data_IF_291312743361
#
_entry.id   IF_291312743361
#
_cell.length_a   1.000
_cell.length_b   1.000
_cell.length_c   1.000
_cell.angle_alpha   90.00
_cell.angle_beta   90.00
_cell.angle_gamma   90.00
#
_symmetry.space_group_name_H-M   'P 1'
#
loop_
_entity.id
_entity.type
_entity.pdbx_description
1 polymer ?
#
# COMPACT_ATOMS: atom_id res chain seq x y z
N UNK A 1 1.47 18.69 18.56
CA UNK A 1 1.83 17.48 17.51
C UNK A 1 3.12 17.89 16.85
N UNK A 2 4.23 17.04 16.86
CA UNK A 2 5.42 17.84 15.32
C UNK A 2 4.86 17.67 14.12
N UNK A 3 5.08 16.47 14.24
CA UNK A 3 4.44 16.10 12.55
C UNK A 3 3.32 16.61 11.89
N UNK A 4 2.02 16.93 12.31
CA UNK A 4 0.73 16.87 12.04
C UNK A 4 0.19 15.85 10.93
N UNK A 5 0.48 14.85 10.98
CA UNK A 5 0.29 13.77 9.49
C UNK A 5 -0.89 13.58 9.48
N UNK A 6 -1.77 13.35 8.02
CA UNK A 6 -3.03 12.87 7.96
C UNK A 6 -3.22 11.52 8.17
N UNK A 7 -2.34 10.99 8.04
CA UNK A 7 -2.59 9.18 7.90
C UNK A 7 -1.31 8.88 9.14
N UNK A 8 -1.28 8.13 10.53
CA UNK A 8 -0.48 7.26 11.26
C UNK A 8 -0.85 5.82 11.14
N UNK A 9 0.61 5.24 10.62
CA UNK A 9 0.54 4.03 10.80
C UNK A 9 0.49 3.51 11.96
N UNK A 10 0.54 2.57 12.26
CA UNK A 10 0.53 1.77 14.04
C UNK A 10 1.33 0.26 14.00
N UNK A 11 2.18 0.08 13.99
CA UNK A 11 2.49 -1.28 13.74
C UNK A 11 3.14 -1.65 15.26
N UNK A 12 2.77 -2.96 15.15
CA UNK A 12 3.28 -3.92 16.69
C UNK A 12 4.83 -4.08 16.36
N UNK A 13 5.15 -4.24 17.56
CA UNK A 13 7.01 -5.01 17.89
C UNK A 13 6.48 -6.35 18.75
N UNK A 14 7.42 -7.46 18.68
CA UNK A 14 7.18 -8.44 19.25
C UNK A 14 7.03 -8.18 20.65
N UNK A 15 7.51 -7.25 20.90
CA UNK A 15 6.86 -6.73 22.85
C UNK A 15 5.50 -7.01 23.35
N UNK A 16 4.76 -6.16 22.06
CA UNK A 16 3.20 -5.41 21.84
C UNK A 16 2.63 -6.63 22.03
N UNK A 17 3.19 -7.55 20.85
CA UNK A 17 2.15 -8.72 20.46
C UNK A 17 2.71 -9.92 21.55
N UNK A 18 3.65 -9.88 22.06
CA UNK A 18 3.94 -11.10 23.31
C UNK A 18 2.78 -10.65 24.98
N UNK A 19 2.83 -9.42 24.83
CA UNK A 19 2.09 -9.16 26.15
C UNK A 19 0.40 -8.39 26.01
N UNK A 20 0.12 -9.10 24.26
CA UNK A 20 -1.17 -9.50 23.74
C UNK A 20 -1.98 -7.78 23.50
N UNK A 21 -0.57 -6.31 23.25
CA UNK A 21 -1.82 -5.53 23.33
C UNK A 21 -3.03 -5.36 21.82
N UNK A 22 -4.05 -5.53 21.72
CA UNK A 22 -4.94 -5.50 21.05
C UNK A 22 -5.26 -4.10 20.00
N UNK A 23 -4.14 -3.83 19.40
CA UNK A 23 -4.62 -2.46 18.46
C UNK A 23 -6.13 -1.85 18.20
N UNK A 24 -6.53 -3.33 17.94
CA UNK A 24 -7.53 -2.62 17.29
C UNK A 24 -8.69 -2.22 17.98
N UNK A 25 -8.71 -2.41 19.62
CA UNK A 25 -9.73 -1.81 20.77
C UNK A 25 -9.37 -0.74 21.21
N UNK A 26 -7.60 -0.86 21.24
CA UNK A 26 -6.85 0.52 21.38
C UNK A 26 -7.24 2.20 20.70
N UNK A 27 -7.35 1.80 19.17
CA UNK A 27 -7.47 2.56 18.38
C UNK A 27 -8.94 2.98 18.67
N UNK A 28 -10.10 2.24 18.32
CA UNK A 28 -11.54 2.02 18.58
C UNK A 28 -11.55 2.90 19.37
N UNK A 29 -11.24 2.85 20.73
CA UNK A 29 -11.52 3.25 21.94
C UNK A 29 -10.89 4.38 22.02
N UNK A 30 -9.94 5.02 21.44
CA UNK A 30 -9.27 6.49 21.04
C UNK A 30 -10.10 7.43 20.35
N UNK A 31 -10.96 6.76 19.02
CA UNK A 31 -11.53 7.00 18.10
C UNK A 31 -13.02 7.78 18.87
N UNK A 32 -13.59 6.76 19.68
CA UNK A 32 -14.61 7.07 20.66
C UNK A 32 -14.46 8.37 21.55
N UNK A 33 -13.65 7.70 22.20
CA UNK A 33 -12.93 9.29 23.28
C UNK A 33 -12.64 10.96 22.31
N UNK A 34 -12.93 10.74 21.26
CA UNK A 34 -12.49 11.53 19.97
C UNK A 34 -10.77 12.16 20.30
N UNK A 35 -9.73 10.96 20.70
CA UNK A 35 -8.78 11.75 20.58
C UNK A 35 -7.87 11.56 19.31
N UNK A 36 -8.57 11.05 18.43
CA UNK A 36 -8.07 11.40 16.65
C UNK A 36 -8.61 12.10 16.57
N UNK A 37 -7.89 13.49 15.97
CA UNK A 37 -8.31 14.75 15.44
C UNK A 37 -9.07 14.41 14.41
N UNK A 38 -10.08 15.19 13.73
CA UNK A 38 -11.12 15.38 13.08
C UNK A 38 -10.38 15.31 11.03
N UNK A 39 -10.11 14.11 10.49
CA UNK A 39 -9.80 14.70 9.05
C UNK A 39 -8.48 13.35 8.97
N UNK A 40 -8.22 12.94 10.24
CA UNK A 40 -6.40 11.90 10.45
C UNK A 40 -7.59 10.91 10.65
N UNK A 41 -6.36 9.99 9.68
CA UNK A 41 -6.74 8.42 9.97
C UNK A 41 -5.56 7.93 10.73
N UNK A 42 -6.11 6.46 11.31
CA UNK A 42 -5.10 5.58 12.05
C UNK A 42 -5.32 4.56 11.29
N UNK A 43 -4.44 3.68 11.06
CA UNK A 43 -4.18 2.57 10.12
C UNK A 43 -3.27 1.69 10.84
N UNK A 44 -3.47 0.57 10.91
CA UNK A 44 -2.83 -0.27 11.80
C UNK A 44 -1.99 -1.99 11.08
N UNK A 45 -1.44 -2.48 11.16
CA UNK A 45 -0.69 -3.81 11.27
C UNK A 45 -0.11 -4.55 12.25
N UNK A 46 0.03 -5.51 12.23
CA UNK A 46 0.59 -6.77 13.34
C UNK A 46 1.96 -6.83 12.53
N UNK A 47 3.04 -6.51 12.86
CA UNK A 47 4.71 -6.91 12.27
C UNK A 47 5.45 -7.09 13.35
N UNK A 48 5.18 -8.06 13.92
CA UNK A 48 6.25 -8.86 15.18
C UNK A 48 7.58 -9.23 14.46
N UNK A 49 8.41 -9.38 14.66
CA UNK A 49 9.68 -9.42 14.15
C UNK A 49 10.50 -11.42 14.41
N UNK A 50 9.17 -11.91 14.80
CA UNK A 50 9.56 -13.18 15.22
C UNK A 50 8.70 -13.75 14.17
N UNK A 51 7.84 -13.64 13.90
CA UNK A 51 6.84 -14.05 12.60
C UNK A 51 7.45 -13.70 10.84
N UNK A 52 8.03 -14.83 9.78
CA UNK A 52 8.40 -14.34 8.69
C UNK A 52 9.67 -13.81 8.95
N UNK A 53 9.78 -12.78 7.73
CA UNK A 53 10.96 -11.52 7.69
C UNK A 53 10.07 -10.62 7.05
N UNK A 54 11.03 -9.37 6.82
CA UNK A 54 10.68 -7.82 6.03
C UNK A 54 9.80 -7.95 5.05
N UNK A 55 9.78 -9.13 4.38
CA UNK A 55 8.49 -9.29 3.46
C UNK A 55 7.34 -9.38 3.84
N UNK A 56 7.28 -10.72 4.90
CA UNK A 56 5.92 -10.68 5.27
C UNK A 56 5.77 -9.21 6.37
N UNK A 57 6.31 -8.50 7.04
CA UNK A 57 5.85 -7.26 7.23
C UNK A 57 5.34 -6.49 6.39
N UNK A 58 6.40 -6.49 5.07
CA UNK A 58 5.48 -5.44 3.89
C UNK A 58 4.30 -5.70 3.77
N UNK A 59 4.26 -7.29 3.17
CA UNK A 59 2.66 -7.45 2.77
C UNK A 59 1.53 -7.53 3.57
N UNK A 60 1.91 -7.56 5.06
CA UNK A 60 0.52 -7.18 6.19
C UNK A 60 0.69 -5.78 6.05
N UNK A 61 1.75 -4.48 5.54
CA UNK A 61 1.02 -3.81 5.43
C UNK A 61 0.87 -3.02 4.18
N UNK A 62 0.86 -3.34 2.77
CA UNK A 62 0.17 -3.51 1.52
C UNK A 62 -1.28 -3.56 2.15
N UNK A 63 -1.46 -4.95 2.46
CA UNK A 63 -2.57 -5.42 3.12
C UNK A 63 -3.57 -4.72 3.81
N UNK A 64 -2.90 -4.01 5.17
CA UNK A 64 -3.30 -3.20 5.49
C UNK A 64 -3.61 -1.92 4.71
N UNK A 65 -3.45 -1.12 4.13
CA UNK A 65 -3.82 -0.29 3.13
C UNK A 65 -5.24 -0.34 2.13
N UNK A 66 -4.55 -1.56 1.80
CA UNK A 66 -6.21 -2.36 1.41
C UNK A 66 -7.53 -1.95 2.02
N UNK A 67 -7.01 -2.70 3.18
CA UNK A 67 -8.20 -2.99 4.48
C UNK A 67 -8.47 -1.59 4.89
N UNK A 68 -7.59 -0.72 5.24
CA UNK A 68 -8.13 0.41 5.79
C UNK A 68 -8.77 1.33 4.55
N UNK A 69 -8.22 1.24 3.57
CA UNK A 69 -8.49 2.26 2.39
C UNK A 69 -9.81 2.29 1.20
N UNK A 70 -9.10 0.84 0.97
CA UNK A 70 -10.01 0.25 -0.64
C UNK A 70 -11.60 0.51 -0.17
N UNK A 71 -12.10 1.37 -1.28
CA UNK A 71 -13.73 1.35 -1.05
C UNK A 71 -14.17 1.01 -3.00
N UNK A 72 -15.32 0.32 -2.67
CA UNK A 72 -16.28 -0.17 -3.79
C UNK A 72 -17.41 0.85 -3.67
N UNK A 73 -17.30 1.31 -4.72
CA UNK A 73 -19.30 2.77 -5.14
C UNK A 73 -19.38 1.94 -6.21
N UNK A 74 -19.23 0.34 -6.65
CA UNK A 74 -20.31 -0.33 -7.51
C UNK A 74 -19.74 0.14 -9.42
N UNK A 75 -19.32 1.10 -9.34
CA UNK A 75 -18.46 1.73 -10.63
C UNK A 75 -17.17 1.48 -10.84
N UNK A 76 -17.28 0.53 -11.41
CA UNK A 76 -16.04 -0.18 -12.34
C UNK A 76 -14.83 1.46 -12.95
N UNK A 77 -14.03 1.64 -12.79
CA UNK A 77 -13.10 2.93 -13.57
C UNK A 77 -12.20 1.94 -14.37
N UNK A 78 -11.95 2.49 -15.86
CA UNK A 78 -11.09 1.73 -16.65
C UNK A 78 -9.57 2.15 -15.84
N UNK A 79 -8.66 1.59 -14.77
CA UNK A 79 -7.94 1.76 -14.12
C UNK A 79 -7.44 0.31 -13.19
N UNK A 80 -6.03 0.05 -13.66
CA UNK A 80 -5.52 -1.06 -13.23
C UNK A 80 -4.92 -1.01 -12.04
N UNK A 81 -4.89 -1.51 -10.72
CA UNK A 81 -4.07 -1.45 -9.98
C UNK A 81 -2.86 -2.19 -10.15
N UNK A 82 -1.52 -1.34 -9.87
CA UNK A 82 -0.48 -2.38 -9.57
C UNK A 82 -0.02 -2.60 -8.52
N UNK A 83 -0.27 -3.55 -7.96
CA UNK A 83 0.92 -3.40 -6.41
C UNK A 83 2.25 -4.08 -6.24
N UNK A 84 2.76 -3.27 -5.80
CA UNK A 84 4.44 -3.46 -5.57
C UNK A 84 4.82 -4.57 -4.62
N UNK A 85 5.61 -5.46 -5.02
CA UNK A 85 6.30 -5.65 -4.18
C UNK A 85 7.19 -5.06 -3.76
N UNK A 86 8.34 -5.60 -3.08
CA UNK A 86 9.82 -4.75 -3.00
C UNK A 86 10.61 -4.43 -4.26
N UNK A 87 10.50 -3.57 -4.68
CA UNK A 87 11.43 -2.96 -5.87
C UNK A 87 11.74 -1.36 -5.57
N UNK A 88 12.85 -1.30 -6.39
CA UNK A 88 13.39 0.28 -6.15
C UNK A 88 12.53 1.13 -6.86
N UNK A 89 12.59 2.41 -6.44
CA UNK A 89 11.82 3.66 -7.44
C UNK A 89 12.13 3.45 -8.61
N UNK A 90 13.29 2.95 -8.92
CA UNK A 90 13.77 3.50 -10.53
C UNK A 90 12.82 2.24 -11.43
N UNK A 91 12.95 1.08 -10.98
CA UNK A 91 11.84 0.22 -11.89
C UNK A 91 10.55 0.37 -11.37
N UNK A 92 9.54 0.97 -10.32
CA UNK A 92 8.59 1.28 -10.50
C UNK A 92 8.05 2.22 -11.33
N UNK A 93 9.07 3.19 -11.59
CA UNK A 93 8.92 4.20 -13.08
C UNK A 93 9.32 3.65 -14.19
N UNK A 94 9.70 2.70 -14.16
CA UNK A 94 9.72 2.19 -15.85
C UNK A 94 8.32 0.98 -15.85
N UNK A 95 7.68 0.80 -14.94
CA UNK A 95 7.11 0.47 -14.69
C UNK A 95 5.58 0.99 -15.01
N UNK A 96 5.62 2.15 -14.68
CA UNK A 96 4.78 3.30 -15.02
C UNK A 96 4.85 3.74 -16.32
N UNK A 97 6.04 4.00 -16.92
CA UNK A 97 6.43 4.43 -18.12
C UNK A 97 5.87 3.29 -19.01
N UNK A 98 5.73 2.56 -18.77
CA UNK A 98 5.28 1.15 -20.02
C UNK A 98 4.09 1.27 -20.00
N UNK A 99 3.17 1.21 -18.83
CA UNK A 99 1.42 1.60 -18.73
C UNK A 99 1.49 2.79 -19.50
N UNK A 100 2.25 3.68 -19.34
CA UNK A 100 1.73 4.59 -19.60
C UNK A 100 2.01 4.97 -21.62
N UNK A 101 3.23 4.24 -22.09
CA UNK A 101 2.97 4.04 -23.79
C UNK A 101 1.96 2.71 -23.74
N UNK A 102 1.31 2.31 -22.93
CA UNK A 102 0.27 1.22 -23.10
C UNK A 102 -1.06 2.11 -23.51
N UNK A 103 -0.70 3.30 -23.08
CA UNK A 103 -2.47 4.04 -23.03
C UNK A 103 -3.32 3.38 -21.51
N UNK A 104 -2.71 2.98 -20.79
CA UNK A 104 -3.16 1.89 -19.41
C UNK A 104 -2.99 3.09 -18.13
N UNK A 105 -4.23 3.31 -18.08
CA UNK A 105 -4.34 4.36 -17.02
C UNK A 105 -4.40 3.03 -15.25
N UNK A 106 -3.16 3.35 -14.58
CA UNK A 106 -2.45 2.21 -13.44
C UNK A 106 -2.72 3.70 -12.15
N UNK A 107 -3.21 2.82 -11.07
CA UNK A 107 -2.78 3.32 -9.58
C UNK A 107 -1.68 2.18 -9.18
N UNK A 108 -0.55 2.88 -9.04
CA UNK A 108 0.73 2.44 -8.68
C UNK A 108 0.48 2.36 -6.73
N UNK A 109 0.42 1.01 -6.06
CA UNK A 109 0.64 1.17 -4.52
C UNK A 109 1.46 0.15 -3.85
N UNK A 110 2.40 0.27 -2.59
CA UNK A 110 2.74 1.54 -2.37
C UNK A 110 3.99 2.02 -3.52
N UNK A 111 3.19 3.23 -4.28
CA UNK A 111 4.56 4.18 -5.17
C UNK A 111 5.68 4.96 -3.97
N UNK A 112 7.05 4.70 -4.37
CA UNK A 112 8.29 5.07 -3.81
C UNK A 112 8.53 6.25 -4.37
N UNK A 113 8.27 6.60 -5.73
CA UNK A 113 9.10 7.16 -6.82
C UNK A 113 8.37 8.45 -6.30
N UNK A 114 9.77 9.14 -6.25
CA UNK A 114 10.10 10.57 -6.17
C UNK A 114 9.99 10.96 -4.65
N UNK A 115 9.80 10.21 -3.90
CA UNK A 115 9.77 10.24 -2.57
C UNK A 115 10.72 9.48 -1.62
N UNK A 116 11.25 8.47 -2.08
CA UNK A 116 12.30 7.86 -1.38
C UNK A 116 13.64 8.22 -2.42
N UNK A 117 13.57 9.08 -3.80
CA UNK A 117 14.46 9.08 -4.75
C UNK A 117 14.48 10.57 -5.05
N UNK A 118 13.81 11.26 -4.40
CA UNK A 118 13.90 12.91 -4.85
C UNK A 118 15.70 13.16 -5.11
N UNK A 119 15.71 13.96 -5.91
CA UNK A 119 17.48 14.99 -5.48
C UNK A 119 17.73 15.55 -4.48
N UNK A 120 18.33 15.56 -4.16
CA UNK A 120 19.10 16.85 -2.59
C UNK A 120 18.98 18.25 -3.32
N UNK A 121 18.01 18.80 -2.48
CA UNK A 121 17.90 20.11 -3.10
C UNK A 121 18.62 21.05 -2.04
N UNK A 122 18.99 20.35 -0.90
CA UNK A 122 20.13 21.51 0.09
C UNK A 122 19.20 21.80 0.83
N UNK A 123 17.43 21.48 1.09
CA UNK A 123 16.30 21.48 2.01
C UNK A 123 15.78 20.56 2.43
N UNK A 124 15.67 20.11 3.81
CA UNK A 124 15.03 19.42 4.30
C UNK A 124 13.59 18.96 3.84
N UNK A 125 12.73 18.52 3.07
CA UNK A 125 11.45 18.15 3.20
C UNK A 125 11.17 16.70 3.82
N UNK A 126 10.30 16.97 4.76
CA UNK A 126 9.66 16.04 5.41
C UNK A 126 8.74 15.19 4.93
N UNK A 127 7.78 15.86 4.12
CA UNK A 127 7.08 15.43 2.95
C UNK A 127 7.26 15.53 1.40
N UNK A 128 8.46 14.94 1.23
CA UNK A 128 8.35 15.03 -0.25
C UNK A 128 7.68 14.96 -1.10
N UNK A 129 7.12 15.57 -2.63
CA UNK A 129 6.19 14.84 -3.49
C UNK A 129 5.89 13.63 -3.73
N UNK A 130 5.07 12.93 -4.87
CA UNK A 130 5.45 11.88 -4.81
C UNK A 130 4.69 10.90 -4.35
N UNK A 131 4.48 9.30 -4.08
CA UNK A 131 3.71 8.45 -3.94
C UNK A 131 2.77 8.45 -3.92
N UNK A 132 1.76 7.13 -3.32
CA UNK A 132 0.41 7.12 -3.59
C UNK A 132 -0.62 8.21 -3.29
N UNK A 133 -1.88 8.62 -3.46
CA UNK A 133 -2.80 9.47 -2.86
C UNK A 133 -3.24 9.12 -1.81
N UNK A 134 -4.12 9.59 -1.19
CA UNK A 134 -5.13 8.97 -0.25
C UNK A 134 -6.19 8.78 -1.20
N UNK A 135 -6.60 9.59 -2.16
CA UNK A 135 -7.98 9.01 -3.23
C UNK A 135 -7.59 8.45 -3.81
N UNK A 136 -6.31 7.58 -4.45
CA UNK A 136 -5.83 7.10 -5.06
C UNK A 136 -6.25 5.09 -4.59
N UNK A 137 -5.77 5.68 -3.40
CA UNK A 137 -5.87 4.16 -2.67
C UNK A 137 -7.25 4.09 -2.34
N UNK A 138 -8.42 4.60 -1.94
CA UNK A 138 -9.78 4.99 -2.01
C UNK A 138 -10.23 3.62 -3.05
N UNK A 139 -9.92 4.66 -4.53
CA UNK A 139 -10.19 4.48 -5.99
C UNK A 139 -10.01 2.95 -5.78
N UNK A 140 -8.41 2.36 -5.70
CA UNK A 140 -8.43 0.82 -5.94
C UNK A 140 -9.55 -0.31 -6.19
N UNK A 141 -10.29 0.20 -4.81
CA UNK A 141 -11.86 -0.93 -4.60
C UNK A 141 -12.59 -0.26 -6.28
N UNK A 142 -12.63 0.40 -6.70
CA UNK A 142 -13.35 0.52 -8.08
C UNK A 142 -12.23 0.08 -9.29
N UNK A 143 -11.33 0.04 -9.34
CA UNK A 143 -10.06 -0.82 -10.36
C UNK A 143 -10.36 -1.59 -11.07
N UNK A 144 -10.61 -2.11 -12.30
CA UNK A 144 -11.44 -2.92 -13.28
C UNK A 144 -10.04 -4.11 -13.34
N UNK A 145 -8.82 -4.48 -12.91
CA UNK A 145 -8.36 -5.07 -12.29
C UNK A 145 -7.24 -4.96 -11.35
N UNK A 146 -6.50 -6.23 -11.15
CA UNK A 146 -5.03 -5.35 -9.94
C UNK A 146 -4.11 -6.48 -10.57
N UNK A 147 -3.44 -5.59 -11.05
CA UNK A 147 -1.62 -7.01 -10.77
C UNK A 147 -0.78 -6.97 -9.50
N UNK A 148 -0.27 -7.73 -8.81
CA UNK A 148 0.20 -8.09 -8.10
C UNK A 148 1.51 -8.43 -8.47
N UNK A 149 2.54 -7.70 -8.42
CA UNK A 149 4.38 -7.98 -8.67
C UNK A 149 4.85 -8.65 -7.41
N UNK A 150 5.56 -9.84 -7.85
CA UNK A 150 6.11 -10.39 -6.66
C UNK A 150 4.68 -11.01 -5.56
N UNK A 151 4.96 -12.16 -5.72
CA UNK A 151 3.83 -13.37 -4.64
C UNK A 151 3.80 -12.85 -3.46
N UNK A 152 5.05 -13.40 -2.94
CA UNK A 152 5.08 -12.87 -0.95
C UNK A 152 5.02 -11.92 -0.98
N UNK A 153 4.77 -10.79 -1.45
CA UNK A 153 4.65 -9.26 -1.23
C UNK A 153 3.15 -8.89 -1.02
N UNK A 154 2.44 -9.66 -2.72
CA UNK A 154 1.23 -8.75 -2.76
C UNK A 154 -0.08 -9.76 -2.62
N UNK A 155 0.02 -10.75 -2.77
CA UNK A 155 -0.72 -11.62 -3.10
C UNK A 155 -1.79 -11.61 -1.62
N UNK A 156 -1.53 -11.34 -0.76
CA UNK A 156 -2.31 -11.18 0.35
C UNK A 156 -2.98 -9.78 0.46
N UNK A 157 -2.25 -8.79 -0.15
CA UNK A 157 -3.19 -7.77 -0.74
C UNK A 157 -4.40 -7.80 -2.07
N UNK A 158 -3.83 -8.50 -2.90
CA UNK A 158 -4.76 -8.56 -4.03
C UNK A 158 -5.96 -9.62 -3.68
N UNK A 159 -5.76 -11.07 -2.87
CA UNK A 159 -6.78 -11.58 -2.01
C UNK A 159 -8.01 -10.75 -1.59
N UNK A 160 -7.02 -9.88 -0.54
CA UNK A 160 -7.94 -8.73 0.06
C UNK A 160 -8.73 -7.93 -0.54
N UNK A 161 -7.99 -7.39 -1.62
CA UNK A 161 -9.07 -6.10 -2.29
C UNK A 161 -10.20 -7.00 -3.15
N UNK A 162 -9.88 -8.45 -3.68
CA UNK A 162 -10.61 -9.40 -4.18
C UNK A 162 -12.07 -9.39 -3.35
N UNK A 163 -11.71 -9.91 -2.15
CA UNK A 163 -12.49 -9.84 -0.99
C UNK A 163 -13.86 -9.15 -0.43
N UNK A 164 -12.62 -7.94 -0.65
CA UNK A 164 -13.52 -6.62 0.09
C UNK A 164 -14.52 -5.62 -1.01
N UNK A 165 -14.07 -5.61 -2.12
CA UNK A 165 -14.24 -4.68 -3.49
C UNK A 165 -14.60 -5.35 -4.43
N UNK A 166 -14.25 -6.76 -4.47
CA UNK A 166 -14.71 -7.97 -5.63
C UNK A 166 -13.72 -7.42 -7.28
N UNK A 167 -12.07 -6.90 -6.72
CA UNK A 167 -11.45 -6.67 -7.76
C UNK A 167 -10.87 -7.98 -8.04
N UNK A 168 -10.86 -8.39 -9.60
CA UNK A 168 -10.10 -9.63 -9.77
C UNK A 168 -8.84 -9.13 -9.87
N UNK A 169 -7.76 -10.36 -10.14
CA UNK A 169 -6.14 -10.22 -9.83
C UNK A 169 -5.69 -11.22 -10.35
N UNK A 170 -4.35 -10.94 -10.73
CA UNK A 170 -3.35 -12.06 -10.79
C UNK A 170 -2.24 -11.95 -10.33
N UNK A 171 -1.06 -12.27 -10.38
CA UNK A 171 0.08 -12.53 -9.39
C UNK A 171 1.16 -12.96 -10.57
N UNK A 172 2.11 -11.89 -10.52
CA UNK A 172 3.45 -12.52 -11.33
C UNK A 172 4.26 -12.03 -10.82
N UNK A 173 5.72 -12.73 -11.27
CA UNK A 173 6.65 -12.29 -11.19
C UNK A 173 7.35 -10.93 -11.26
N UNK A 174 8.18 -10.43 -10.74
CA UNK A 174 9.18 -9.54 -11.20
C UNK A 174 9.38 -9.59 -12.49
N UNK A 175 9.50 -8.46 -13.71
CA UNK A 175 9.25 -9.23 -14.91
C UNK A 175 10.87 -8.71 -15.42
N UNK A 176 11.87 -9.64 -14.68
CA UNK A 176 12.89 -9.98 -15.48
C UNK A 176 13.16 -11.15 -16.31
N UNK A 177 13.71 -10.84 -17.22
CA UNK A 177 14.17 -12.28 -17.98
C UNK A 177 12.81 -12.41 -18.76
N UNK A 178 13.16 -13.21 -20.01
CA UNK A 178 12.67 -13.42 -21.49
C UNK A 178 10.63 -14.20 -20.56
N UNK A 179 10.77 -15.11 -19.98
CA UNK A 179 9.81 -15.73 -19.31
C UNK A 179 9.17 -14.72 -18.26
N UNK A 180 9.20 -14.18 -17.62
CA UNK A 180 8.48 -13.14 -17.04
C UNK A 180 8.24 -11.95 -17.68
N UNK A 181 8.84 -12.10 -18.57
CA UNK A 181 8.09 -10.35 -19.38
C UNK A 181 7.40 -10.84 -20.43
N UNK A 182 7.47 -11.61 -20.98
CA UNK A 182 6.06 -12.12 -22.19
C UNK A 182 4.69 -12.89 -20.60
N UNK A 183 4.96 -13.13 -19.91
CA UNK A 183 3.67 -13.08 -19.70
C UNK A 183 2.65 -12.10 -19.29
#
# INVERSE_FOLDING_TARGET
TVYNPDIIAVHTTCLSETIGDDLTSIISKADEEGLIPEGKKVIYCNTPSYVGSHITGYSNQVTALVKFFSKSTSRRRNVINLINGWMEPSDQREIKRLAKLMEIRTIMFPDMTDSLDTPLTGKYNMYPRGGTTQEDLVATGDSKFSIGIGHDCTENACVKLDEKCHVKYDVVDVPIGLKATDR
#
